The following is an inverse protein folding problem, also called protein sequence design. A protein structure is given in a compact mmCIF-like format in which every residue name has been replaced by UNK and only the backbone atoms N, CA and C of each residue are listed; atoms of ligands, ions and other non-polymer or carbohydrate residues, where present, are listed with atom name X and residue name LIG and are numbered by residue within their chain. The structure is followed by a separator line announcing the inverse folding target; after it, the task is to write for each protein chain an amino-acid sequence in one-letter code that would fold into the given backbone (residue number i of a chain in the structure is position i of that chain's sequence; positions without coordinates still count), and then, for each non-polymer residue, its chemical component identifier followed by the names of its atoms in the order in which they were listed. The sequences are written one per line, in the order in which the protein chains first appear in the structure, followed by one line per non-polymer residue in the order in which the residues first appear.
data_IF_060704347631
#
_entry.id   IF_060704347631
#
_cell.length_a   1.000
_cell.length_b   1.000
_cell.length_c   1.000
_cell.angle_alpha   90.00
_cell.angle_beta   90.00
_cell.angle_gamma   90.00
#
_symmetry.space_group_name_H-M   'P 1'
#
loop_
_entity.id
_entity.type
_entity.pdbx_description
1 polymer ?
#
# COMPACT_ATOMS: atom_id res chain seq x y z
N UNK A 1 18.60 -21.48 15.53
CA UNK A 1 17.32 -21.08 14.65
C UNK A 1 16.75 -19.86 15.05
N UNK A 2 16.90 -19.14 14.46
CA UNK A 2 16.00 -17.18 14.62
C UNK A 2 14.74 -17.51 15.03
N UNK A 3 14.21 -17.82 16.17
CA UNK A 3 12.48 -17.72 16.48
C UNK A 3 11.81 -16.85 15.61
N UNK A 4 11.42 -17.29 14.55
CA UNK A 4 10.57 -16.62 13.97
C UNK A 4 9.25 -15.85 14.33
N UNK A 5 9.02 -14.78 14.54
CA UNK A 5 7.84 -13.94 14.79
C UNK A 5 6.71 -14.61 14.36
N UNK A 6 5.87 -14.79 15.68
CA UNK A 6 4.35 -15.17 14.77
C UNK A 6 3.17 -14.36 15.16
N UNK A 7 2.22 -14.59 14.12
CA UNK A 7 1.54 -14.09 13.97
C UNK A 7 0.04 -14.67 14.01
N UNK A 8 -0.63 -14.68 14.46
CA UNK A 8 -1.94 -15.33 14.35
C UNK A 8 -3.60 -14.54 15.16
N UNK A 9 -4.69 -14.81 14.23
CA UNK A 9 -6.18 -14.13 13.95
C UNK A 9 -6.25 -14.90 15.38
N UNK A 10 -6.66 -14.30 16.32
CA UNK A 10 -7.50 -14.88 17.63
C UNK A 10 -8.69 -13.99 17.59
N UNK A 11 -9.97 -14.79 18.19
CA UNK A 11 -11.39 -13.98 18.58
C UNK A 11 -11.36 -13.32 20.31
N UNK A 12 -10.94 -12.42 20.11
CA UNK A 12 -11.14 -11.69 21.97
C UNK A 12 -12.39 -11.31 21.92
N UNK A 13 -13.18 -12.00 23.24
CA UNK A 13 -14.52 -11.21 23.42
C UNK A 13 -15.58 -11.03 22.38
N UNK A 14 -15.30 -11.83 21.28
CA UNK A 14 -16.05 -11.63 19.85
C UNK A 14 -15.58 -10.52 19.10
N UNK A 15 -14.40 -9.75 18.83
CA UNK A 15 -13.42 -8.44 18.07
C UNK A 15 -12.42 -9.75 17.62
N UNK A 16 -12.34 -9.57 16.16
CA UNK A 16 -11.14 -10.01 15.93
C UNK A 16 -10.11 -9.53 16.25
N UNK A 17 -8.74 -9.81 17.10
CA UNK A 17 -7.06 -9.56 17.09
C UNK A 17 -6.22 -10.48 16.93
N UNK A 18 -4.92 -9.91 16.79
CA UNK A 18 -3.89 -10.46 16.51
C UNK A 18 -2.93 -11.06 17.92
N UNK A 19 -2.49 -12.32 18.09
CA UNK A 19 -1.45 -12.44 18.86
C UNK A 19 -0.37 -12.78 18.00
N UNK A 20 0.70 -11.69 18.33
CA UNK A 20 1.73 -11.50 18.06
C UNK A 20 2.82 -11.86 18.92
N UNK A 21 3.89 -13.07 18.50
CA UNK A 21 4.41 -13.90 19.25
C UNK A 21 5.63 -13.53 18.70
N UNK A 22 7.06 -13.03 19.96
CA UNK A 22 7.97 -13.16 19.74
C UNK A 22 8.99 -14.03 20.95
N UNK A 23 9.81 -15.41 20.45
CA UNK A 23 10.51 -15.78 21.61
C UNK A 23 9.34 -16.30 22.92
N UNK A 24 9.62 -15.99 23.87
CA UNK A 24 8.91 -16.75 25.32
C UNK A 24 7.83 -14.92 25.17
N UNK A 25 7.40 -14.14 24.40
CA UNK A 25 7.10 -13.09 24.90
C UNK A 25 6.32 -12.47 23.66
N UNK A 26 4.33 -12.63 24.09
CA UNK A 26 3.53 -12.10 23.27
C UNK A 26 2.61 -11.09 23.30
N UNK A 27 2.01 -10.40 22.69
CA UNK A 27 1.12 -9.44 22.88
C UNK A 27 -0.52 -9.89 21.87
N UNK A 28 -1.01 -9.06 22.62
CA UNK A 28 -2.45 -9.37 21.74
C UNK A 28 -2.61 -7.72 20.89
N UNK A 29 -3.00 -7.47 20.13
CA UNK A 29 -3.48 -6.22 19.49
C UNK A 29 -4.38 -6.25 18.96
N UNK A 30 -5.86 -5.63 19.37
CA UNK A 30 -6.74 -5.05 18.68
C UNK A 30 -6.35 -4.36 16.81
N UNK A 31 -7.81 -3.55 16.25
CA UNK A 31 -7.48 -3.54 15.19
C UNK A 31 -6.71 -1.90 15.12
N UNK A 32 -7.01 -1.47 16.78
CA UNK A 32 -6.19 0.42 16.66
C UNK A 32 -4.98 -0.04 16.64
N UNK A 33 -4.37 -0.87 17.57
CA UNK A 33 -3.08 -1.45 18.11
C UNK A 33 -2.31 -1.73 16.87
N UNK A 34 -3.04 -2.86 15.96
CA UNK A 34 -2.57 -2.74 14.57
C UNK A 34 -2.41 -2.00 13.11
N UNK A 35 -3.27 -0.59 13.44
CA UNK A 35 -3.15 0.35 12.30
C UNK A 35 -1.93 1.00 13.22
N UNK A 36 -1.64 1.46 14.35
CA UNK A 36 -0.53 1.92 14.76
C UNK A 36 1.00 1.14 14.62
N UNK A 37 0.96 -0.43 14.82
CA UNK A 37 2.26 -0.74 14.13
C UNK A 37 2.44 -0.97 12.92
N UNK A 38 1.57 -0.99 11.85
CA UNK A 38 1.31 -0.36 11.01
C UNK A 38 1.92 0.74 10.37
N UNK A 39 1.51 1.96 10.77
CA UNK A 39 1.90 3.18 10.95
C UNK A 39 3.76 3.36 11.30
N UNK A 40 3.56 2.86 12.15
CA UNK A 40 4.69 3.04 12.67
C UNK A 40 6.25 2.05 12.18
N UNK A 41 5.85 0.77 11.44
CA UNK A 41 7.20 -0.08 11.11
C UNK A 41 6.93 0.21 9.88
N UNK A 42 6.35 1.02 8.68
CA UNK A 42 6.36 1.67 7.50
C UNK A 42 7.08 2.79 7.23
N UNK A 43 7.16 3.41 8.03
CA UNK A 43 8.10 4.44 9.07
C UNK A 43 9.81 4.59 9.46
N UNK A 44 9.68 3.36 9.77
CA UNK A 44 11.02 2.24 10.32
C UNK A 44 11.71 1.76 8.96
N UNK A 45 10.47 1.03 8.20
CA UNK A 45 11.35 0.18 7.51
C UNK A 45 11.85 0.94 6.19
N UNK A 46 11.19 2.28 5.48
CA UNK A 46 11.89 3.55 5.11
C UNK A 46 13.16 3.59 5.41
N UNK A 47 13.77 3.91 6.64
CA UNK A 47 14.74 4.14 7.21
C UNK A 47 15.83 2.90 6.81
N UNK A 48 15.22 1.39 6.55
CA UNK A 48 15.81 0.15 7.11
C UNK A 48 16.58 -0.12 5.65
N UNK A 49 18.07 -0.93 5.56
CA UNK A 49 19.03 -1.43 4.81
C UNK A 49 18.26 -3.45 4.87
N UNK A 50 18.77 -3.51 3.61
CA UNK A 50 18.59 -3.22 2.31
C UNK A 50 17.40 -1.98 1.97
N UNK A 51 17.71 -1.09 1.10
CA UNK A 51 16.04 -0.07 0.12
C UNK A 51 15.31 -0.85 -0.41
N UNK A 52 14.45 -0.20 -0.43
CA UNK A 52 13.19 -0.70 -0.67
C UNK A 52 13.48 -1.08 -2.67
N UNK A 53 13.13 -1.76 -3.43
CA UNK A 53 13.80 -1.79 -4.24
C UNK A 53 12.80 -0.23 -5.23
N UNK A 54 13.48 0.18 -6.12
CA UNK A 54 12.90 1.10 -6.63
C UNK A 54 11.90 0.88 -7.94
N UNK A 55 11.94 -0.71 -8.49
CA UNK A 55 11.35 -0.94 -9.73
C UNK A 55 11.08 -2.33 -9.00
N UNK A 56 9.79 -2.68 -9.55
CA UNK A 56 8.83 -3.82 -9.32
C UNK A 56 9.80 -4.68 -9.58
N UNK A 57 9.93 -6.12 -9.10
CA UNK A 57 10.45 -7.01 -9.11
C UNK A 57 9.48 -7.91 -10.01
N UNK A 58 9.93 -8.39 -11.30
CA UNK A 58 8.96 -9.72 -12.17
C UNK A 58 8.48 -11.03 -11.14
N UNK A 59 9.17 -11.04 -10.31
CA UNK A 59 9.16 -12.45 -9.67
C UNK A 59 7.94 -12.50 -8.25
N UNK A 60 7.42 -10.45 -7.84
CA UNK A 60 7.31 -10.28 -6.66
C UNK A 60 5.88 -10.28 -7.05
N UNK A 61 4.82 -11.16 -5.79
CA UNK A 61 3.29 -11.26 -5.99
C UNK A 61 2.59 -9.98 -5.17
N UNK A 62 2.00 -9.03 -6.14
CA UNK A 62 1.30 -8.26 -5.34
C UNK A 62 0.16 -8.07 -5.23
N UNK A 63 -0.22 -8.20 -3.85
CA UNK A 63 -2.09 -7.98 -3.84
C UNK A 63 -2.47 -6.73 -4.62
N UNK A 64 -3.59 -7.03 -5.73
CA UNK A 64 -3.62 -6.26 -5.98
C UNK A 64 -5.42 -5.74 -5.41
N UNK A 65 -5.54 -4.44 -5.22
CA UNK A 65 -7.36 -3.59 -4.58
C UNK A 65 -7.31 -3.52 -6.22
N UNK A 66 -8.91 -4.22 -6.31
CA UNK A 66 -9.99 -4.29 -7.49
C UNK A 66 -10.59 -2.62 -6.98
N UNK A 67 -10.10 -1.87 -7.94
CA UNK A 67 -11.49 -0.89 -8.09
C UNK A 67 -11.21 -0.05 -6.51
N UNK A 68 -10.10 0.58 -6.28
CA UNK A 68 -9.51 1.36 -4.88
C UNK A 68 -10.35 2.47 -5.41
N UNK A 69 -11.09 3.31 -4.14
CA UNK A 69 -11.18 4.63 -3.81
C UNK A 69 -9.74 5.71 -4.05
N UNK A 70 -10.01 6.71 -4.61
CA UNK A 70 -8.95 7.46 -4.92
C UNK A 70 -9.61 8.58 -4.60
N UNK A 71 -8.21 9.49 -4.39
CA UNK A 71 -8.47 11.25 -4.25
C UNK A 71 -7.78 11.76 -4.87
N UNK A 72 -7.81 13.30 -5.50
CA UNK A 72 -7.07 14.13 -5.64
C UNK A 72 -6.07 15.37 -5.11
N UNK A 73 -5.59 15.71 -4.44
CA UNK A 73 -6.09 17.41 -3.59
C UNK A 73 -4.82 18.06 -4.30
N UNK A 74 -4.78 19.69 -4.82
CA UNK A 74 -3.85 20.32 -4.88
C UNK A 74 -2.71 20.82 -3.48
N UNK A 75 -1.80 20.44 -3.56
CA UNK A 75 -1.06 21.00 -2.19
C UNK A 75 -0.32 22.22 -2.43
N UNK A 76 -0.61 22.78 -1.24
CA UNK A 76 -0.50 24.79 -1.41
C UNK A 76 0.61 25.00 -1.15
N UNK A 77 1.59 24.49 -0.58
CA UNK A 77 2.80 24.55 -0.93
C UNK A 77 4.02 24.15 -1.41
N UNK A 78 3.12 23.13 -2.52
CA UNK A 78 4.15 22.53 -3.65
C UNK A 78 3.74 22.44 -4.83
N UNK A 79 4.26 22.35 -5.96
CA UNK A 79 3.46 22.84 -7.81
C UNK A 79 4.12 21.12 -7.75
N UNK A 80 2.90 20.73 -7.37
CA UNK A 80 2.13 19.09 -8.38
C UNK A 80 0.90 19.09 -7.12
N UNK A 81 0.68 17.79 -6.68
CA UNK A 81 -0.25 17.21 -6.07
C UNK A 81 -0.06 16.06 -5.37
N UNK A 82 -1.14 15.88 -4.39
CA UNK A 82 -1.25 14.55 -3.92
C UNK A 82 -2.30 13.35 -4.52
N UNK A 83 -1.91 12.42 -4.27
CA UNK A 83 -2.99 11.74 -5.10
C UNK A 83 -2.69 10.49 -3.47
N UNK A 84 -3.87 10.29 -2.90
CA UNK A 84 -4.83 8.96 -2.06
C UNK A 84 -4.88 8.35 -2.74
N UNK A 85 -4.81 7.15 -2.57
CA UNK A 85 -5.47 5.93 -3.10
C UNK A 85 -5.56 4.94 -1.25
N UNK A 86 -6.84 4.25 -1.36
CA UNK A 86 -7.17 3.63 -0.09
C UNK A 86 -6.65 2.03 -0.71
N UNK A 87 -6.35 1.80 0.67
CA UNK A 87 -5.86 -0.19 0.76
C UNK A 87 -6.95 -0.99 1.63
N UNK A 88 -6.99 -2.32 1.47
CA UNK A 88 -7.97 -2.54 2.66
C UNK A 88 -7.22 -2.67 4.16
N UNK A 89 -6.07 -2.95 4.14
CA UNK A 89 -5.10 -3.53 4.85
C UNK A 89 -4.25 -1.72 5.56
N UNK A 90 -4.02 -0.88 4.48
CA UNK A 90 -3.35 0.03 5.12
C UNK A 90 -4.16 1.28 5.14
N UNK A 91 -5.31 1.20 4.90
CA UNK A 91 -5.90 3.05 5.12
C UNK A 91 -5.75 3.44 3.90
N UNK A 92 -5.53 4.92 4.28
CA UNK A 92 -5.44 5.97 2.76
C UNK A 92 -4.19 6.21 2.75
N UNK A 93 -2.97 5.52 1.82
CA UNK A 93 -2.24 5.96 1.71
C UNK A 93 -1.67 6.88 0.49
N UNK A 94 -0.87 8.15 0.85
CA UNK A 94 -0.86 9.21 -0.11
C UNK A 94 0.61 9.37 -0.67
N UNK A 95 0.53 10.03 -1.64
CA UNK A 95 1.78 10.07 -2.45
C UNK A 95 1.96 11.38 -3.46
N UNK A 96 2.86 11.55 -2.74
CA UNK A 96 3.12 13.58 -3.42
C UNK A 96 3.90 13.56 -4.88
N UNK A 97 3.03 13.95 -5.76
CA UNK A 97 3.46 14.01 -7.51
C UNK A 97 3.91 15.26 -7.48
N UNK A 98 4.97 15.86 -8.22
CA UNK A 98 5.90 16.94 -8.93
C UNK A 98 4.90 17.15 -10.31
N UNK A 99 4.56 18.14 -10.50
CA UNK A 99 4.40 18.67 -11.98
C UNK A 99 4.76 17.47 -12.88
N UNK A 100 5.76 17.55 -12.95
CA UNK A 100 6.38 16.33 -14.33
C UNK A 100 6.08 15.28 -14.33
N UNK A 101 5.74 14.40 -12.69
CA UNK A 101 5.46 13.10 -12.24
C UNK A 101 4.17 12.90 -12.86
N UNK A 102 3.31 13.64 -12.46
CA UNK A 102 2.09 14.47 -12.43
C UNK A 102 1.87 13.85 -14.26
N UNK A 103 2.41 14.67 -15.01
CA UNK A 103 2.40 14.28 -16.56
C UNK A 103 2.65 13.41 -16.89
N UNK A 104 3.92 12.64 -16.27
CA UNK A 104 4.26 11.21 -16.87
C UNK A 104 3.11 9.86 -16.48
N UNK A 105 2.18 10.03 -15.12
CA UNK A 105 1.57 9.59 -14.98
C UNK A 105 -0.08 9.17 -15.98
N UNK A 106 0.20 10.76 -16.00
CA UNK A 106 -1.46 11.06 -17.02
C UNK A 106 -0.94 9.97 -18.62
N UNK A 107 0.15 10.46 -18.76
CA UNK A 107 0.71 10.00 -20.44
C UNK A 107 0.51 8.40 -19.67
N UNK A 108 1.09 7.74 -19.03
CA UNK A 108 1.22 6.39 -19.16
C UNK A 108 -0.26 5.23 -18.84
N UNK A 109 -1.49 6.40 -17.92
CA UNK A 109 -2.78 5.56 -18.06
C UNK A 109 -3.22 6.07 -19.01
N UNK A 110 -2.91 6.88 -20.13
CA UNK A 110 -3.58 7.04 -21.28
C UNK A 110 -3.02 6.50 -22.49
N UNK A 111 -2.18 6.32 -21.98
CA UNK A 111 -1.83 5.17 -23.20
C UNK A 111 -2.03 3.61 -22.99
N UNK A 112 -2.77 3.33 -21.39
CA UNK A 112 -3.26 1.64 -21.27
C UNK A 112 -5.15 2.22 -21.90
N UNK A 113 -5.29 3.29 -21.62
CA UNK A 113 -6.93 3.70 -22.27
C UNK A 113 -6.86 3.49 -23.70
N UNK A 114 -5.83 3.89 -24.42
CA UNK A 114 -6.04 4.05 -25.81
C UNK A 114 -5.54 2.46 -26.11
N UNK A 115 -5.15 2.05 -25.39
CA UNK A 115 -5.03 0.40 -26.06
C UNK A 115 -5.62 -0.75 -25.76
N UNK A 116 -6.81 -0.28 -24.40
CA UNK A 116 -8.34 -0.80 -23.92
C UNK A 116 -9.21 -0.85 -24.96
N UNK A 117 -9.05 0.63 -25.65
CA UNK A 117 -10.04 1.29 -27.02
C UNK A 117 -10.14 0.41 -28.04
N UNK A 118 -9.04 0.35 -28.34
CA UNK A 118 -8.59 -0.74 -29.54
C UNK A 118 -8.53 -1.84 -29.69
N UNK A 119 -8.61 -2.06 -28.61
CA UNK A 119 -9.12 -4.44 -28.25
C UNK A 119 -10.50 -4.60 -28.59
N UNK A 120 -10.85 -3.51 -27.97
CA UNK A 120 -12.92 -3.51 -28.34
C UNK A 120 -13.41 -2.50 -29.22
N UNK A 121 -12.15 -2.42 -29.67
CA UNK A 121 -13.15 -1.96 -31.69
C UNK A 121 -12.71 -3.05 -32.58
N UNK A 122 -11.31 -4.14 -32.14
CA UNK A 122 -11.34 -5.17 -32.87
C UNK A 122 -12.63 -6.07 -33.08
N UNK A 123 -13.64 -6.69 -33.88
CA UNK A 123 -14.40 -7.61 -34.26
C UNK A 123 -13.65 -8.77 -33.91
N UNK A 124 -14.45 -10.10 -33.38
CA UNK A 124 -14.02 -11.46 -32.81
C UNK A 124 -14.13 -12.06 -34.12
#
# INVERSE_FOLDING_TARGET
MPQAMSLEVVNEHGKPAIRMGIENAAVLLDAEDIDGVIHRLSYLRAGMRPDIPLQPSPQQQFVLEMDPCWHTEKHPLYDGAVLLLRHSGLGWTGFALPTHSLAQLREAITEHLVALDQEHCMPN
#
